data_IF_432463214423
#
_entry.id   IF_432463214423
#
_cell.length_a   1.000
_cell.length_b   1.000
_cell.length_c   1.000
_cell.angle_alpha   90.00
_cell.angle_beta   90.00
_cell.angle_gamma   90.00
#
_symmetry.space_group_name_H-M   'P 1'
#
loop_
_entity.id
_entity.type
_entity.pdbx_description
1 polymer ?
#
# COMPACT_ATOMS: atom_id res chain seq x y z
N UNK A 1 -9.65 7.93 11.88
CA UNK A 1 -10.91 8.11 11.32
C UNK A 1 -12.21 7.75 11.35
N UNK A 2 -12.19 7.18 12.69
CA UNK A 2 -13.20 6.40 13.56
C UNK A 2 -14.11 8.09 14.26
N UNK A 3 -13.25 8.94 14.69
CA UNK A 3 -13.52 10.33 15.17
C UNK A 3 -14.28 11.48 14.74
N UNK A 4 -14.47 11.05 12.81
CA UNK A 4 -14.99 11.39 11.58
C UNK A 4 -14.57 13.35 11.87
N UNK A 5 -13.01 13.26 12.19
CA UNK A 5 -12.56 14.58 12.00
C UNK A 5 -12.66 15.23 10.69
N UNK A 6 -12.26 14.17 9.84
CA UNK A 6 -12.25 14.42 8.32
C UNK A 6 -13.58 14.53 7.66
N UNK A 7 -15.09 14.47 8.01
CA UNK A 7 -16.15 13.81 7.95
C UNK A 7 -16.18 12.45 7.12
N UNK A 8 -16.68 12.24 5.98
CA UNK A 8 -16.75 11.11 5.59
C UNK A 8 -15.68 10.48 4.41
N UNK A 9 -15.18 9.37 4.44
CA UNK A 9 -13.95 9.19 4.06
C UNK A 9 -14.26 9.54 1.97
N UNK A 10 -13.68 9.77 1.22
CA UNK A 10 -14.64 9.28 -0.47
C UNK A 10 -12.91 9.35 -1.08
N UNK A 11 -12.11 9.61 -1.22
CA UNK A 11 -10.55 9.21 -1.92
C UNK A 11 -9.53 9.55 -1.59
N UNK A 12 -8.96 8.06 -1.79
CA UNK A 12 -7.77 7.92 -1.43
C UNK A 12 -6.58 8.05 -2.54
N UNK A 13 -5.11 8.96 -2.04
CA UNK A 13 -3.92 8.61 -2.83
C UNK A 13 -2.93 7.72 -2.24
N UNK A 14 -2.06 7.27 -2.73
CA UNK A 14 -0.81 6.81 -2.18
C UNK A 14 0.08 6.06 -2.99
N UNK A 15 1.36 6.36 -2.95
CA UNK A 15 2.53 6.63 -3.57
C UNK A 15 3.47 6.17 -2.92
N UNK A 16 4.15 5.05 -3.61
CA UNK A 16 5.94 4.58 -3.32
C UNK A 16 6.62 4.28 -4.66
N UNK A 17 7.47 5.19 -4.78
CA UNK A 17 8.56 5.07 -5.51
C UNK A 17 10.12 5.30 -4.76
N UNK A 18 10.94 4.30 -5.42
CA UNK A 18 12.01 4.08 -5.50
C UNK A 18 12.87 3.94 -6.50
N UNK A 19 14.68 4.49 -6.62
CA UNK A 19 15.23 4.49 -7.58
C UNK A 19 15.67 3.02 -7.58
N UNK A 20 14.91 1.57 -8.14
CA UNK A 20 15.92 0.89 -7.70
C UNK A 20 16.22 -0.18 -9.20
N UNK A 21 16.31 0.56 -10.15
CA UNK A 21 16.26 0.15 -11.34
C UNK A 21 17.84 -0.89 -11.93
N UNK A 22 19.14 -0.21 -10.48
CA UNK A 22 19.89 -0.90 -10.22
C UNK A 22 19.92 -2.54 -9.76
N UNK A 23 18.69 -2.76 -8.58
CA UNK A 23 19.05 -3.46 -8.53
C UNK A 23 18.75 -5.05 -8.89
N UNK A 24 19.48 -6.03 -9.16
CA UNK A 24 19.42 -7.15 -9.57
C UNK A 24 18.35 -8.00 -9.59
N UNK A 25 17.87 -7.67 -8.36
CA UNK A 25 16.52 -8.79 -7.57
C UNK A 25 15.28 -8.13 -8.51
N UNK A 26 15.22 -7.11 -8.82
CA UNK A 26 13.99 -6.21 -9.38
C UNK A 26 13.77 -6.74 -10.53
N UNK A 27 15.06 -6.71 -11.46
CA UNK A 27 14.89 -7.27 -13.02
C UNK A 27 14.81 -8.29 -12.94
N UNK A 28 15.16 -9.47 -12.36
CA UNK A 28 14.66 -10.77 -12.40
C UNK A 28 13.36 -11.51 -12.02
N UNK A 29 13.19 -12.19 -13.11
CA UNK A 29 11.95 -12.89 -13.01
C UNK A 29 12.14 -14.34 -12.25
N UNK A 30 13.32 -14.94 -12.29
CA UNK A 30 13.47 -16.01 -10.79
C UNK A 30 13.54 -15.63 -9.73
N UNK A 31 13.63 -14.39 -9.34
CA UNK A 31 13.61 -14.11 -8.25
C UNK A 31 12.49 -13.43 -7.66
N UNK A 32 11.09 -13.44 -8.66
CA UNK A 32 9.84 -12.64 -8.94
C UNK A 32 10.17 -10.97 -7.96
N UNK A 33 10.88 -10.79 -9.15
CA UNK A 33 11.37 -9.08 -9.30
C UNK A 33 9.81 -8.22 -9.80
N UNK A 34 10.32 -7.16 -10.09
CA UNK A 34 9.01 -6.08 -10.40
C UNK A 34 9.12 -4.99 -8.99
N UNK A 35 8.09 -3.64 -9.51
CA UNK A 35 7.55 -3.15 -8.56
C UNK A 35 6.44 -3.59 -7.63
N UNK A 36 5.42 -4.05 -8.21
CA UNK A 36 3.89 -4.65 -7.63
C UNK A 36 4.59 -5.11 -6.23
N UNK A 37 5.07 -6.31 -6.57
CA UNK A 37 5.51 -6.90 -5.25
C UNK A 37 6.38 -6.72 -4.17
N UNK A 38 7.15 -5.27 -4.65
CA UNK A 38 8.31 -4.92 -3.63
C UNK A 38 7.62 -3.64 -3.02
N UNK A 39 7.02 -3.04 -3.83
CA UNK A 39 6.47 -1.94 -3.62
C UNK A 39 4.96 -1.31 -3.81
N UNK A 40 4.27 -1.83 -4.99
CA UNK A 40 3.16 -1.53 -5.04
C UNK A 40 1.93 -2.44 -4.11
N UNK A 41 2.64 -3.64 -3.34
CA UNK A 41 1.91 -4.28 -2.19
C UNK A 41 1.55 -3.38 -0.91
N UNK A 42 2.51 -2.28 -0.89
CA UNK A 42 2.67 -1.27 0.40
C UNK A 42 1.46 -0.23 0.06
N UNK A 43 1.48 0.20 -1.13
CA UNK A 43 -0.07 1.33 -1.76
C UNK A 43 -1.26 0.23 -1.50
N UNK A 44 -1.43 -1.24 -2.23
CA UNK A 44 -2.48 -1.78 -2.40
C UNK A 44 -3.17 -2.04 -0.65
N UNK A 45 -2.12 -2.11 0.66
CA UNK A 45 -2.75 -2.49 1.50
C UNK A 45 -2.87 -1.25 2.01
N UNK A 46 -2.38 -0.16 2.19
CA UNK A 46 -2.68 1.04 2.04
C UNK A 46 -4.25 1.61 1.65
N UNK A 47 -4.68 1.81 0.94
CA UNK A 47 -5.76 1.33 0.56
C UNK A 47 -6.97 0.41 0.69
N UNK A 48 -6.44 -0.61 1.08
CA UNK A 48 -7.49 -1.67 1.83
C UNK A 48 -7.48 -1.36 3.45
N UNK A 49 -6.35 -1.28 3.83
CA UNK A 49 -6.59 -0.76 4.91
C UNK A 49 -7.54 0.10 5.49
N UNK A 50 -7.81 1.30 4.88
CA UNK A 50 -8.76 2.25 5.31
C UNK A 50 -10.00 2.04 4.52
N UNK A 51 -10.11 1.62 3.50
CA UNK A 51 -11.49 1.31 2.39
C UNK A 51 -11.82 -0.23 2.16
N UNK A 52 -11.39 -0.77 2.59
CA UNK A 52 -11.34 -2.23 2.84
C UNK A 52 -11.39 -2.96 1.59
N UNK A 53 -12.39 -4.26 1.52
CA UNK A 53 -11.54 -5.37 0.64
C UNK A 53 -12.56 -4.76 -0.45
N UNK A 54 -13.98 -4.50 -0.59
CA UNK A 54 -15.13 -4.97 -1.43
C UNK A 54 -14.94 -3.90 -2.85
N UNK A 55 -13.96 -4.52 -3.53
CA UNK A 55 -13.06 -4.14 -4.48
C UNK A 55 -13.92 -4.12 -6.01
N UNK A 56 -15.39 -3.30 -6.55
CA UNK A 56 -15.67 -3.34 -7.77
C UNK A 56 -15.25 -3.66 -9.06
N UNK A 57 -14.12 -2.71 -8.98
CA UNK A 57 -12.97 -2.66 -10.14
C UNK A 57 -12.27 -1.52 -10.25
N UNK A 58 -11.01 -2.65 -10.75
CA UNK A 58 -9.14 -2.17 -10.82
C UNK A 58 -9.06 -1.62 -12.35
N UNK A 59 -8.61 -0.86 -12.77
CA UNK A 59 -7.67 -0.14 -14.04
C UNK A 59 -6.21 0.36 -13.77
N UNK A 60 -5.93 -0.06 -14.70
CA UNK A 60 -4.14 -0.20 -14.49
C UNK A 60 -3.56 0.40 -15.57
N UNK A 61 -2.37 0.45 -15.59
CA UNK A 61 -1.38 0.79 -16.75
C UNK A 61 0.04 0.58 -15.68
N UNK A 62 0.70 -0.12 -16.49
CA UNK A 62 2.51 -0.60 -16.31
C UNK A 62 3.16 -0.32 -17.43
N UNK A 63 4.53 -0.10 -16.92
CA UNK A 63 5.42 0.07 -17.77
C UNK A 63 6.91 -1.19 -17.52
N UNK A 64 6.95 -1.77 -18.40
CA UNK A 64 7.99 -2.97 -18.20
C UNK A 64 9.23 -2.96 -18.46
N UNK A 65 9.83 -3.53 -18.06
CA UNK A 65 11.26 -3.73 -17.86
C UNK A 65 11.29 -4.60 -19.41
N UNK A 66 13.27 -4.32 -19.97
CA UNK A 66 13.70 -5.32 -20.54
C UNK A 66 13.32 -6.81 -20.17
N UNK A 67 13.16 -7.20 -19.09
CA UNK A 67 13.16 -8.58 -18.41
C UNK A 67 11.59 -8.98 -18.60
N UNK A 68 10.47 -8.20 -18.83
CA UNK A 68 9.38 -8.50 -18.69
C UNK A 68 8.56 -8.11 -17.57
N UNK A 69 9.49 -7.10 -16.15
CA UNK A 69 9.30 -7.23 -14.84
C UNK A 69 8.59 -6.04 -15.27
N UNK A 70 7.32 -5.58 -14.34
CA UNK A 70 6.79 -4.58 -13.67
C UNK A 70 8.19 -3.29 -13.47
N UNK A 71 8.09 -2.25 -14.40
CA UNK A 71 9.14 -1.23 -13.22
C UNK A 71 8.39 0.21 -12.83
N UNK A 72 7.26 0.36 -12.99
CA UNK A 72 6.12 0.97 -12.44
C UNK A 72 4.70 1.31 -12.87
N UNK A 73 3.93 0.99 -12.29
CA UNK A 73 2.58 1.11 -12.39
C UNK A 73 1.79 2.06 -11.61
N UNK A 74 0.67 2.30 -12.52
CA UNK A 74 -0.24 3.18 -11.91
C UNK A 74 -1.59 2.42 -11.48
N UNK A 75 -2.40 2.17 -10.20
CA UNK A 75 -3.10 1.69 -10.36
C UNK A 75 -4.59 2.43 -9.72
N UNK A 76 -6.15 2.57 -10.27
CA UNK A 76 -7.14 2.94 -9.77
C UNK A 76 -7.88 1.91 -9.49
N UNK A 77 -8.19 2.08 -8.19
CA UNK A 77 -9.64 0.98 -7.62
C UNK A 77 -10.86 1.60 -7.22
N UNK A 78 -12.40 1.50 -7.49
CA UNK A 78 -13.34 1.42 -7.01
C UNK A 78 -13.79 0.70 -6.10
N UNK A 79 -14.23 1.05 -5.06
CA UNK A 79 -14.98 0.57 -3.85
C UNK A 79 -16.68 0.18 -4.05
N UNK A 80 -17.36 -0.15 -3.01
CA UNK A 80 -18.70 -0.81 -3.53
C UNK A 80 -19.51 0.54 -2.85
N UNK A 81 -18.59 1.15 -2.06
CA UNK A 81 -19.29 2.14 -1.18
C UNK A 81 -19.30 3.15 -2.00
N UNK A 82 -18.93 3.48 -3.09
CA UNK A 82 -18.80 4.62 -4.00
C UNK A 82 -17.48 5.17 -3.42
N UNK A 83 -16.44 4.80 -2.70
CA UNK A 83 -14.92 5.68 -2.43
C UNK A 83 -13.87 5.19 -3.76
N UNK A 84 -13.08 5.99 -3.85
CA UNK A 84 -12.02 5.96 -4.95
C UNK A 84 -10.55 5.74 -4.55
N UNK A 85 -9.56 5.14 -4.80
CA UNK A 85 -8.09 5.01 -4.11
C UNK A 85 -7.28 5.62 -5.75
N UNK A 86 -6.25 5.86 -5.77
CA UNK A 86 -5.35 6.21 -6.53
C UNK A 86 -3.68 5.71 -6.61
N UNK A 87 -2.68 4.96 -6.99
CA UNK A 87 -2.14 4.20 -6.54
C UNK A 87 -1.02 4.50 -7.14
N UNK A 88 -0.10 4.82 -6.80
CA UNK A 88 1.18 4.87 -7.71
C UNK A 88 2.52 4.58 -6.88
N UNK A 89 3.22 2.91 -7.78
CA UNK A 89 4.31 2.14 -7.46
C UNK A 89 5.29 2.26 -8.49
N UNK A 90 6.55 2.03 -7.90
CA UNK A 90 7.65 1.83 -9.34
C UNK A 90 9.45 2.06 -8.66
N UNK A 91 9.65 1.44 -9.84
CA UNK A 91 11.38 1.37 -9.33
C UNK A 91 12.31 2.41 -10.23
N UNK A 92 11.30 3.32 -11.39
CA UNK A 92 12.56 4.08 -12.05
C UNK A 92 12.10 5.48 -11.74
N UNK A 93 11.49 6.10 -10.37
CA UNK A 93 11.61 7.21 -9.67
C UNK A 93 11.91 7.46 -8.30
N UNK A 94 11.84 8.81 -7.92
CA UNK A 94 11.37 9.59 -6.34
C UNK A 94 10.51 10.03 -6.65
N UNK A 95 9.58 9.57 -5.25
CA UNK A 95 8.61 10.53 -4.98
C UNK A 95 8.44 10.67 -3.56
N UNK A 96 7.66 11.39 -2.81
CA UNK A 96 7.80 12.01 -1.72
C UNK A 96 7.05 10.49 -0.20
N UNK A 97 6.58 9.46 -1.53
CA UNK A 97 5.96 8.17 -0.68
C UNK A 97 4.74 8.51 -0.15
N UNK A 98 4.01 9.48 -0.21
CA UNK A 98 3.03 10.04 0.50
C UNK A 98 1.88 9.33 0.91
N UNK A 99 1.04 9.17 1.36
CA UNK A 99 -0.74 8.87 1.59
C UNK A 99 -1.52 9.77 1.87
N UNK A 100 -2.96 10.13 1.21
CA UNK A 100 -3.52 10.94 1.19
C UNK A 100 -5.05 10.27 1.36
N UNK A 101 -5.72 10.61 2.89
CA UNK A 101 -7.08 10.35 2.41
C UNK A 101 -7.88 11.43 2.78
N UNK A 102 -9.08 11.21 1.65
CA UNK A 102 -9.72 12.86 1.46
C UNK A 102 -11.39 12.63 1.93
N UNK A 103 -11.69 13.07 2.71
CA UNK A 103 -12.85 13.50 3.37
C UNK A 103 -13.85 14.57 2.85
N UNK A 104 -15.20 14.93 3.10
CA UNK A 104 -16.20 16.03 2.91
C UNK A 104 -15.80 17.17 3.86
N UNK A 105 -15.03 17.15 4.75
CA UNK A 105 -14.62 18.01 6.27
C UNK A 105 -13.01 18.43 6.23
N UNK A 106 -12.33 17.56 5.35
CA UNK A 106 -10.83 17.42 5.58
C UNK A 106 -10.44 16.41 5.26
N UNK A 107 -8.61 16.07 5.48
CA UNK A 107 -7.53 15.02 4.81
C UNK A 107 -6.56 14.45 5.73
N UNK A 108 -6.41 13.73 5.71
CA UNK A 108 -5.79 12.62 6.41
C UNK A 108 -4.19 12.69 5.91
N UNK A 109 -2.68 13.42 5.67
CA UNK A 109 -1.82 13.29 5.18
C UNK A 109 -0.80 12.19 5.72
N UNK A 110 0.16 11.09 5.61
CA UNK A 110 0.80 10.65 6.18
C UNK A 110 2.24 10.55 5.03
N UNK A 111 3.04 10.99 5.62
CA UNK A 111 4.18 11.36 5.36
C UNK A 111 4.91 10.30 4.04
N UNK A 112 5.19 8.72 4.52
CA UNK A 112 5.75 7.63 4.26
C UNK A 112 4.79 6.42 4.84
N UNK A 113 4.06 5.95 3.13
CA UNK A 113 3.21 4.77 3.83
C UNK A 113 3.34 3.63 3.97
N UNK A 114 5.33 3.17 4.04
CA UNK A 114 5.44 2.03 4.15
C UNK A 114 6.59 2.25 5.71
N UNK A 115 6.68 3.35 6.25
CA UNK A 115 6.87 3.71 8.00
C UNK A 115 6.63 4.99 8.14
N UNK A 116 5.51 5.69 8.66
CA UNK A 116 4.67 6.95 8.95
C UNK A 116 5.80 7.38 10.09
N UNK A 117 5.98 8.65 9.64
CA UNK A 117 6.66 9.05 10.98
C UNK A 117 5.74 10.21 11.37
N UNK A 118 5.14 10.47 10.20
CA UNK A 118 4.19 12.13 11.00
C UNK A 118 2.89 12.03 10.26
N UNK A 119 1.82 11.78 10.48
CA UNK A 119 0.83 12.40 10.20
C UNK A 119 0.28 13.12 10.63
N UNK A 120 -0.92 14.09 10.01
CA UNK A 120 -1.19 15.61 9.91
C UNK A 120 -2.60 15.12 9.54
N UNK A 121 -3.20 15.87 9.83
CA UNK A 121 -5.07 16.33 9.92
C UNK A 121 -5.12 17.51 9.47
N UNK A 122 -5.89 17.51 8.49
CA UNK A 122 -6.61 18.91 8.27
C UNK A 122 -8.02 19.22 7.92
N UNK A 123 -8.25 20.48 8.58
CA UNK A 123 -9.72 20.62 8.55
C UNK A 123 -10.03 22.11 7.68
N UNK A 124 -10.81 21.88 7.26
CA UNK A 124 -10.89 23.54 6.13
C UNK A 124 -9.71 23.66 5.59
N UNK A 125 -8.85 22.99 5.05
CA UNK A 125 -7.27 23.27 4.24
C UNK A 125 -6.38 24.04 5.54
N UNK A 126 -6.63 23.93 7.22
CA UNK A 126 -6.20 24.28 8.08
C UNK A 126 -5.43 22.94 8.78
N UNK A 127 -4.06 23.07 9.41
CA UNK A 127 -3.65 22.19 9.83
C UNK A 127 -4.35 21.72 11.95
N UNK A 128 -4.89 20.89 11.52
CA UNK A 128 -5.77 20.97 13.35
C UNK A 128 -5.11 19.95 14.48
N UNK A 129 -4.54 19.01 13.38
CA UNK A 129 -3.76 17.53 15.11
C UNK A 129 -2.45 17.12 13.97
N UNK A 130 -1.46 17.12 14.35
CA UNK A 130 -0.06 16.11 14.45
C UNK A 130 0.07 15.79 15.15
N UNK A 131 1.04 13.91 14.55
CA UNK A 131 1.02 13.16 15.04
C UNK A 131 2.83 12.65 14.68
N UNK A 132 3.27 12.46 15.69
CA UNK A 132 4.97 12.25 14.70
C UNK A 132 5.31 10.70 16.17
N UNK A 133 6.20 9.97 15.28
CA UNK A 133 6.61 8.73 15.98
C UNK A 133 6.84 8.85 17.18
N UNK A 134 6.99 7.82 18.28
CA UNK A 134 7.16 8.21 19.52
C UNK A 134 8.66 7.71 19.67
N UNK A 135 9.08 8.79 20.67
CA UNK A 135 10.76 8.43 21.38
C UNK A 135 11.11 7.21 21.21
N UNK A 136 12.49 7.10 20.75
CA UNK A 136 13.10 6.07 20.66
C UNK A 136 12.38 4.80 19.69
N UNK A 137 11.27 4.96 19.27
CA UNK A 137 11.31 4.41 17.85
C UNK A 137 12.28 4.18 16.40
N UNK A 138 12.68 3.18 16.16
CA UNK A 138 13.87 3.62 15.17
C UNK A 138 13.38 3.01 13.78
N UNK A 139 12.52 2.41 13.40
CA UNK A 139 12.27 2.10 11.98
C UNK A 139 10.67 1.22 11.89
N UNK A 140 9.63 1.56 12.78
CA UNK A 140 8.33 0.63 12.56
C UNK A 140 8.63 -0.43 12.80
N UNK A 141 9.67 -1.38 12.72
CA UNK A 141 9.16 -2.86 12.58
C UNK A 141 8.88 -3.35 14.18
N UNK A 142 9.47 -2.71 15.19
CA UNK A 142 8.73 -2.73 16.59
C UNK A 142 7.18 -2.92 16.59
N UNK A 143 6.90 -2.71 16.13
CA UNK A 143 5.39 -2.36 15.85
C UNK A 143 4.79 -3.89 16.09
N UNK A 144 5.04 -4.66 14.40
CA UNK A 144 4.89 -5.95 14.17
C UNK A 144 5.70 -6.97 15.34
N UNK A 145 7.08 -6.64 15.59
CA UNK A 145 7.01 -7.53 16.94
C UNK A 145 6.25 -7.61 18.12
N UNK A 146 5.63 -6.26 18.40
CA UNK A 146 4.74 -5.92 19.70
C UNK A 146 3.86 -6.82 19.19
N UNK A 147 2.87 -7.07 18.13
CA UNK A 147 1.85 -7.75 17.85
C UNK A 147 2.12 -8.62 17.25
N UNK A 148 2.83 -9.69 16.99
CA UNK A 148 3.85 -10.89 17.48
C UNK A 148 3.42 -11.47 18.77
N UNK A 149 4.17 -10.72 19.68
CA UNK A 149 4.16 -11.19 20.81
C UNK A 149 2.77 -11.11 21.37
N UNK A 150 1.72 -9.98 21.25
CA UNK A 150 0.79 -10.19 21.96
C UNK A 150 -0.20 -10.94 21.65
N UNK A 151 -0.06 -11.41 19.93
CA UNK A 151 -1.18 -12.45 19.90
C UNK A 151 -0.33 -14.20 20.62
N UNK A 152 1.13 -14.32 20.46
CA UNK A 152 1.49 -14.98 20.89
C UNK A 152 0.95 -15.58 22.45
N UNK A 153 0.69 -14.64 22.99
CA UNK A 153 0.15 -14.09 24.57
C UNK A 153 -1.18 -14.60 24.64
N UNK A 154 -1.62 -14.29 23.62
CA UNK A 154 -3.13 -14.22 23.86
C UNK A 154 -3.38 -15.70 23.09
N UNK A 155 -2.69 -16.48 22.56
CA UNK A 155 -3.01 -17.74 22.01
C UNK A 155 -3.41 -17.84 20.45
N UNK A 156 -3.26 -16.90 19.44
CA UNK A 156 -3.97 -16.42 18.46
C UNK A 156 -3.03 -17.04 17.42
N UNK A 157 -3.33 -17.58 16.42
CA UNK A 157 -2.69 -18.24 15.11
C UNK A 157 -2.71 -17.39 14.30
N UNK A 158 -3.17 -16.31 14.45
CA UNK A 158 -3.08 -15.18 13.05
C UNK A 158 -3.01 -13.68 13.73
N UNK A 159 -2.93 -12.12 13.23
CA UNK A 159 -3.10 -11.20 13.90
C UNK A 159 -4.74 -10.88 13.72
N UNK A 160 -5.44 -10.40 14.38
CA UNK A 160 -7.14 -9.77 13.63
C UNK A 160 -6.45 -8.10 12.91
N UNK A 161 -5.46 -7.58 13.01
CA UNK A 161 -4.69 -6.36 12.22
C UNK A 161 -4.30 -7.00 10.78
N UNK A 162 -3.77 -8.03 10.53
CA UNK A 162 -3.46 -8.85 9.42
C UNK A 162 -3.17 -9.94 9.55
N UNK A 163 -4.90 -10.43 9.20
CA UNK A 163 -5.58 -11.84 9.31
C UNK A 163 -4.84 -12.75 8.08
N UNK A 164 -4.78 -14.10 7.61
CA UNK A 164 -4.24 -14.91 6.83
C UNK A 164 -4.98 -14.69 5.70
N UNK A 165 -6.48 -14.20 5.39
CA UNK A 165 -7.60 -14.05 4.13
C UNK A 165 -7.08 -12.80 4.01
N UNK A 166 -6.19 -11.46 4.54
CA UNK A 166 -6.29 -10.37 3.79
C UNK A 166 -5.31 -11.05 2.85
N UNK A 167 -3.96 -11.28 3.71
CA UNK A 167 -2.81 -11.63 2.64
C UNK A 167 -2.96 -12.48 1.73
N UNK A 168 -3.72 -13.24 1.69
CA UNK A 168 -4.43 -14.38 0.28
C UNK A 168 -4.64 -13.50 -0.46
N UNK A 169 -6.17 -12.67 -0.13
CA UNK A 169 -6.88 -11.47 -1.17
C UNK A 169 -6.25 -10.87 -1.21
N UNK A 170 -4.78 -10.35 -1.28
CA UNK A 170 -3.93 -9.12 -1.89
C UNK A 170 -3.18 -9.47 -2.51
N UNK A 171 -2.87 -11.55 -2.34
CA UNK A 171 -1.61 -11.79 -3.12
C UNK A 171 -2.67 -12.12 -4.56
N UNK A 172 -3.97 -12.62 -4.29
CA UNK A 172 -5.15 -12.72 -5.51
C UNK A 172 -4.85 -11.29 -6.09
N UNK A 173 -4.87 -10.40 -5.80
CA UNK A 173 -5.40 -9.20 -6.46
C UNK A 173 -4.08 -8.32 -6.93
N UNK A 174 -2.95 -8.92 -6.86
CA UNK A 174 -1.53 -8.90 -7.27
C UNK A 174 -1.61 -9.59 -8.48
N UNK A 175 -1.72 -11.05 -8.21
CA UNK A 175 -1.78 -12.14 -9.39
C UNK A 175 -2.33 -11.70 -10.90
N UNK A 176 -3.49 -10.94 -10.00
CA UNK A 176 -4.76 -10.93 -11.47
C UNK A 176 -4.30 -9.42 -12.04
N UNK A 177 -3.57 -8.92 -11.19
CA UNK A 177 -2.81 -7.12 -11.76
C UNK A 177 -1.93 -7.97 -12.39
N UNK A 178 -0.94 -8.92 -12.15
CA UNK A 178 0.57 -9.18 -13.08
C UNK A 178 0.21 -10.13 -14.39
N UNK A 179 -1.12 -10.61 -13.94
CA UNK A 179 -1.86 -11.62 -15.28
C UNK A 179 -2.40 -10.67 -16.78
N UNK A 180 -3.24 -9.48 -16.04
CA UNK A 180 -3.15 -8.31 -16.87
C UNK A 180 -2.20 -8.00 -17.59
N UNK A 181 -1.01 -7.53 -17.14
CA UNK A 181 -0.01 -6.63 -17.56
C UNK A 181 1.33 -7.87 -18.47
N UNK A 182 0.87 -9.28 -18.31
CA UNK A 182 1.32 -10.32 -18.85
C UNK A 182 2.80 -10.22 -17.76
N UNK A 183 2.95 -10.31 -16.99
CA UNK A 183 4.31 -10.29 -15.41
C UNK A 183 4.21 -11.89 -15.62
N UNK A 184 4.93 -12.55 -15.95
CA UNK A 184 5.54 -14.19 -15.79
C UNK A 184 6.57 -14.32 -14.59
N UNK A 185 6.54 -15.22 -13.61
CA UNK A 185 7.67 -15.68 -13.17
C UNK A 185 7.70 -17.52 -13.58
N UNK A 186 9.10 -17.76 -13.33
CA UNK A 186 9.23 -19.06 -14.03
C UNK A 186 8.44 -20.12 -13.44
N UNK A 187 7.91 -19.96 -12.12
CA UNK A 187 7.58 -21.07 -10.93
C UNK A 187 6.01 -20.62 -11.06
N UNK A 188 5.25 -20.01 -11.73
CA UNK A 188 3.47 -19.90 -12.31
C UNK A 188 3.88 -20.87 -12.97
N UNK A 189 2.31 -21.20 -12.18
CA UNK A 189 2.04 -22.78 -13.13
C UNK A 189 0.79 -22.07 -13.79
N UNK A 190 1.01 -23.08 -15.24
CA UNK A 190 0.08 -22.75 -16.61
C UNK A 190 -1.26 -22.94 -15.66
#
# INVERSE_FOLDING_TARGET
MESGIIGEPRALTATLCYMMEFKERILRPDLCGGALLDLGVYALNFARMYFGTDITKTVSNVQLGETGMDMQECISLCFKDGKMANLQAGCLTLNDRQGIINGTEGYIRVDNINCPEVIEVYRNYELVERYTKPEGMVNGYEYQVYECRRCIEAGLKESPMMPHEETLSIMKQMDDLRKEWGVKYPMDKE
#
